data_IF_928448109909
#
_entry.id   IF_928448109909
#
_cell.length_a   1.000
_cell.length_b   1.000
_cell.length_c   1.000
_cell.angle_alpha   90.00
_cell.angle_beta   90.00
_cell.angle_gamma   90.00
#
_symmetry.space_group_name_H-M   'P 1'
#
loop_
_entity.id
_entity.type
_entity.pdbx_description
1 polymer ?
#
# COMPACT_ATOMS: atom_id res chain seq x y z
N UNK A 1 -0.03 1.42 7.34
CA UNK A 1 -1.31 1.11 6.84
C UNK A 1 -2.50 1.55 8.05
N UNK A 2 -3.09 2.83 7.79
CA UNK A 2 -3.99 3.13 9.09
C UNK A 2 -5.09 2.27 9.15
N UNK A 3 -5.41 2.09 10.38
CA UNK A 3 -6.57 1.23 10.75
C UNK A 3 -7.86 1.88 10.24
N UNK A 4 -8.54 0.59 9.07
CA UNK A 4 -10.11 1.34 9.28
C UNK A 4 -10.82 0.31 7.91
N UNK A 5 -11.46 0.44 7.10
CA UNK A 5 -12.38 -0.28 6.44
C UNK A 5 -11.69 -0.58 5.23
N UNK A 6 -11.13 0.22 4.24
CA UNK A 6 -10.10 0.29 3.25
C UNK A 6 -9.18 -0.68 3.68
N UNK A 7 -7.81 -0.86 4.89
CA UNK A 7 -7.49 -1.69 5.51
C UNK A 7 -7.70 -3.46 5.52
N UNK A 8 -8.64 -3.19 5.90
CA UNK A 8 -9.54 -4.24 6.02
C UNK A 8 -10.03 -4.80 4.68
N UNK A 9 -10.02 -4.12 3.33
CA UNK A 9 -11.06 -4.46 2.39
C UNK A 9 -9.33 -4.81 1.94
N UNK A 10 -8.47 -4.48 1.87
CA UNK A 10 -7.06 -4.61 0.74
C UNK A 10 -6.44 -5.90 1.47
N UNK A 11 -6.38 -6.16 2.59
CA UNK A 11 -6.14 -7.65 3.50
C UNK A 11 -6.73 -8.24 2.82
N UNK A 12 -8.05 -8.92 2.90
CA UNK A 12 -8.74 -9.80 2.69
C UNK A 12 -8.76 -10.18 0.83
N UNK A 13 -8.47 -8.53 -0.30
CA UNK A 13 -8.69 -8.53 -1.37
C UNK A 13 -6.85 -9.51 -1.61
N UNK A 14 -6.03 -8.84 -1.05
CA UNK A 14 -4.60 -9.26 -1.49
C UNK A 14 -4.45 -10.54 -0.79
N UNK A 15 -5.19 -10.74 0.08
CA UNK A 15 -4.87 -12.83 0.33
C UNK A 15 -5.76 -13.57 -0.64
N UNK A 16 -7.35 -12.79 -0.76
CA UNK A 16 -8.14 -13.99 -1.81
C UNK A 16 -8.33 -14.09 -3.13
N UNK A 17 -7.55 -13.17 -3.85
CA UNK A 17 -7.70 -13.27 -5.48
C UNK A 17 -6.60 -14.09 -6.36
N UNK A 18 -5.72 -14.31 -5.58
CA UNK A 18 -4.50 -15.24 -5.95
C UNK A 18 -5.06 -16.47 -6.23
N UNK A 19 -6.84 -17.03 -5.17
CA UNK A 19 -7.03 -17.92 -5.82
C UNK A 19 -7.93 -18.01 -6.91
N UNK A 20 -8.35 -16.95 -7.40
CA UNK A 20 -8.80 -16.79 -8.24
C UNK A 20 -8.26 -16.71 -9.99
N UNK A 21 -6.63 -16.85 -9.51
CA UNK A 21 -5.73 -16.34 -10.76
C UNK A 21 -5.27 -14.90 -10.84
N UNK A 22 -5.90 -14.23 -9.89
CA UNK A 22 -5.51 -12.27 -9.74
C UNK A 22 -4.36 -12.32 -9.33
N UNK A 23 -3.16 -12.10 -9.80
CA UNK A 23 -1.93 -11.69 -9.10
C UNK A 23 -2.00 -10.10 -8.77
N UNK A 24 -2.10 -9.53 -7.60
CA UNK A 24 -1.79 -8.57 -6.73
C UNK A 24 -0.68 -7.90 -5.81
N UNK A 25 -0.31 -6.74 -5.86
CA UNK A 25 0.84 -6.34 -5.38
C UNK A 25 0.06 -4.94 -4.22
N UNK A 26 -0.12 -4.94 -2.90
CA UNK A 26 -0.66 -3.97 -2.38
C UNK A 26 0.80 -3.36 -1.72
N UNK A 27 0.72 -1.49 -1.97
CA UNK A 27 1.05 -0.98 -1.58
C UNK A 27 0.96 -0.13 -0.74
N UNK A 28 1.70 0.29 0.36
CA UNK A 28 1.15 1.45 1.55
C UNK A 28 2.29 2.32 1.83
N UNK A 29 2.26 3.29 2.47
CA UNK A 29 2.84 4.54 2.54
C UNK A 29 2.85 3.59 4.29
N UNK A 30 4.03 5.01 4.70
CA UNK A 30 4.22 4.81 5.98
C UNK A 30 3.29 5.90 7.26
N UNK A 31 3.04 5.14 8.25
CA UNK A 31 1.89 5.31 9.49
C UNK A 31 2.73 6.77 10.01
N UNK A 32 2.17 7.77 10.28
CA UNK A 32 2.40 8.84 10.99
C UNK A 32 2.92 8.19 12.44
N UNK A 33 3.91 8.97 13.38
CA UNK A 33 4.34 8.46 14.88
C UNK A 33 2.81 8.87 15.51
N UNK A 34 2.06 7.99 16.16
CA UNK A 34 0.95 7.83 16.64
C UNK A 34 0.08 7.37 16.45
N UNK A 35 0.14 6.92 15.17
CA UNK A 35 -1.08 5.88 14.53
C UNK A 35 -1.14 4.34 14.67
N UNK A 36 -2.10 4.34 14.82
CA UNK A 36 -2.03 2.41 14.61
C UNK A 36 -1.96 1.65 13.06
N UNK A 37 -0.84 1.05 13.16
CA UNK A 37 -0.44 0.13 11.60
C UNK A 37 -1.66 -1.32 12.11
N UNK A 38 -2.33 -0.98 11.08
CA UNK A 38 -3.06 -2.36 11.08
C UNK A 38 -2.06 -3.74 10.96
N UNK A 39 -1.10 -3.71 9.92
CA UNK A 39 0.07 -4.46 10.41
C UNK A 39 0.36 -5.19 11.09
N UNK A 40 0.75 -4.32 12.39
CA UNK A 40 1.47 -4.61 13.27
C UNK A 40 0.43 -4.91 14.45
N UNK A 41 -1.23 -4.28 13.89
CA UNK A 41 -2.30 -5.08 14.97
C UNK A 41 -3.10 -6.11 14.43
N UNK A 42 -2.87 -6.49 13.25
CA UNK A 42 -3.99 -7.16 12.79
C UNK A 42 -3.35 -8.52 11.73
N UNK A 43 -2.56 -8.02 11.08
CA UNK A 43 -2.07 -8.77 9.99
C UNK A 43 -0.45 -8.64 9.85
N UNK A 44 0.52 -8.97 10.94
CA UNK A 44 1.89 -8.67 10.58
C UNK A 44 2.64 -9.62 9.04
N UNK A 45 1.75 -10.62 8.69
CA UNK A 45 2.50 -11.53 7.67
C UNK A 45 1.81 -11.30 6.33
N UNK A 46 0.93 -9.71 5.93
CA UNK A 46 0.50 -9.54 4.73
C UNK A 46 1.80 -8.92 4.23
N UNK A 47 1.43 -9.41 2.61
CA UNK A 47 2.51 -8.93 1.61
C UNK A 47 1.88 -7.80 1.29
N UNK A 48 3.41 -6.98 2.23
CA UNK A 48 2.86 -5.16 1.65
C UNK A 48 4.36 -4.65 1.26
N UNK A 49 4.62 -3.60 0.08
CA UNK A 49 5.68 -2.71 -0.29
C UNK A 49 5.09 -1.69 0.11
N UNK A 50 6.39 -1.51 1.57
CA UNK A 50 6.09 -0.32 1.86
C UNK A 50 6.93 0.98 0.73
N UNK A 51 6.24 1.94 0.70
CA UNK A 51 6.69 3.13 -0.17
C UNK A 51 7.09 4.31 0.47
N UNK A 52 8.63 5.21 0.93
CA UNK A 52 9.08 5.66 1.77
C UNK A 52 8.75 7.38 0.52
N UNK A 53 8.33 8.16 1.71
CA UNK A 53 7.53 9.27 1.33
C UNK A 53 6.31 9.40 1.16
N UNK A 54 5.43 8.18 0.90
CA UNK A 54 3.85 8.16 0.99
C UNK A 54 3.56 8.20 2.56
N UNK A 55 2.46 9.08 2.42
CA UNK A 55 2.07 9.51 3.95
C UNK A 55 1.15 10.92 3.74
N UNK A 56 0.41 10.92 5.46
CA UNK A 56 -0.68 11.91 5.20
C UNK A 56 -0.52 13.59 4.97
N UNK A 57 1.27 13.41 5.55
CA UNK A 57 1.80 15.37 5.35
C UNK A 57 2.49 15.25 4.29
N UNK A 58 1.73 17.07 3.61
CA UNK A 58 2.51 16.80 2.06
C UNK A 58 4.08 17.52 2.74
N UNK A 59 5.12 17.16 2.13
CA UNK A 59 6.78 17.40 1.92
C UNK A 59 7.06 17.32 0.66
N UNK A 60 7.69 18.23 -0.09
CA UNK A 60 8.07 17.96 -1.13
C UNK A 60 8.80 17.07 -1.42
N UNK A 61 9.90 17.14 -1.07
CA UNK A 61 11.05 16.02 -1.31
C UNK A 61 10.70 14.32 -0.85
N UNK A 62 9.66 14.59 0.05
CA UNK A 62 9.08 13.31 0.37
C UNK A 62 8.03 12.72 -0.96
N UNK A 63 7.18 13.73 -1.19
CA UNK A 63 5.89 13.19 -2.18
C UNK A 63 7.20 12.87 -3.66
N UNK A 64 8.06 14.40 -4.31
CA UNK A 64 8.81 13.78 -5.58
C UNK A 64 9.16 12.24 -5.19
N UNK A 65 9.94 11.80 -3.99
CA UNK A 65 10.61 10.68 -3.92
C UNK A 65 9.45 9.67 -4.04
N UNK A 66 7.96 9.49 -3.57
CA UNK A 66 7.28 8.67 -3.70
C UNK A 66 6.41 8.59 -5.22
N UNK A 67 6.47 9.88 -5.82
CA UNK A 67 6.25 9.80 -7.08
C UNK A 67 6.99 9.07 -8.05
N UNK A 68 8.29 9.61 -8.11
CA UNK A 68 9.19 8.67 -8.81
C UNK A 68 9.16 6.78 -8.12
N UNK A 69 9.25 6.93 -7.38
CA UNK A 69 9.25 5.26 -7.03
C UNK A 69 7.67 4.61 -7.52
N UNK A 70 6.63 5.24 -7.15
CA UNK A 70 5.02 4.89 -8.04
C UNK A 70 5.64 4.35 -9.13
N UNK A 71 6.54 5.56 -10.21
CA UNK A 71 6.57 5.93 -11.60
C UNK A 71 7.35 4.22 -11.96
N UNK A 72 8.24 3.94 -11.37
CA UNK A 72 9.07 2.94 -11.67
C UNK A 72 8.25 1.33 -10.78
N UNK A 73 7.98 1.40 -9.89
CA UNK A 73 6.53 0.56 -9.81
C UNK A 73 5.89 0.00 -10.59
N UNK A 74 5.08 1.05 -10.81
CA UNK A 74 3.98 1.17 -12.64
C UNK A 74 4.72 0.55 -13.72
N UNK A 75 5.96 0.92 -13.95
CA UNK A 75 6.76 0.53 -15.33
C UNK A 75 7.06 -0.49 -14.77
N UNK A 76 7.28 -1.49 -13.33
CA UNK A 76 8.09 -2.89 -13.78
C UNK A 76 7.21 -3.83 -13.79
N UNK A 77 6.04 -3.34 -13.05
CA UNK A 77 4.78 -4.80 -13.03
C UNK A 77 3.57 -4.56 -13.68
N UNK A 78 3.65 -3.30 -14.69
CA UNK A 78 2.86 -3.35 -15.44
C UNK A 78 1.65 -3.97 -15.00
N UNK A 79 0.77 -3.41 -13.89
CA UNK A 79 -0.21 -3.64 -13.77
C UNK A 79 -1.39 -2.90 -14.72
N UNK A 80 -2.24 -4.13 -15.44
CA UNK A 80 -3.88 -3.67 -15.72
C UNK A 80 -4.76 -3.22 -15.04
N UNK A 81 -4.99 -2.65 -13.41
CA UNK A 81 -5.66 -2.42 -12.77
C UNK A 81 -5.06 -1.82 -11.84
N UNK A 82 -5.51 -0.34 -11.73
CA UNK A 82 -5.03 0.30 -10.64
C UNK A 82 -5.90 0.66 -9.59
N UNK A 83 -5.84 0.18 -8.15
CA UNK A 83 -7.13 0.33 -7.43
C UNK A 83 -6.33 1.29 -6.09
N UNK A 84 -7.41 2.21 -5.58
CA UNK A 84 -6.42 3.45 -4.45
C UNK A 84 -7.50 3.70 -3.59
N UNK A 85 -6.77 3.85 -2.60
CA UNK A 85 -7.75 4.24 -1.50
C UNK A 85 -7.15 5.67 -0.94
N UNK A 86 -7.92 6.20 0.34
CA UNK A 86 -7.47 7.35 1.12
C UNK A 86 -7.75 7.07 2.46
#
# INVERSE_FOLDING_TARGET
>A
MNVGGPAWQVSVLTRGLPRHGIENILISGEVEAGEADYLELQDSNLPVVRLAGLGRSVRLLGDLTAFVSLIRLMRAERPDIVHTHT
#
